data_IF_815699767160
#
_entry.id   IF_815699767160
#
_cell.length_a   1.000
_cell.length_b   1.000
_cell.length_c   1.000
_cell.angle_alpha   90.00
_cell.angle_beta   90.00
_cell.angle_gamma   90.00
#
_symmetry.space_group_name_H-M   'P 1'
#
loop_
_entity.id
_entity.type
_entity.pdbx_description
1 polymer ?
#
# COMPACT_ATOMS: atom_id res chain seq x y z
N UNK A 1 -9.39 -16.59 6.17
CA UNK A 1 -7.74 -16.41 6.03
C UNK A 1 -7.71 -14.71 5.76
N UNK A 2 -8.58 -13.77 4.00
CA UNK A 2 -8.39 -13.23 4.77
C UNK A 2 -8.74 -11.71 5.52
N UNK A 3 -9.42 -11.86 6.27
CA UNK A 3 -9.42 -11.23 7.27
C UNK A 3 -8.18 -10.66 8.37
N UNK A 4 -7.44 -11.79 8.40
CA UNK A 4 -6.27 -11.64 9.24
C UNK A 4 -4.93 -10.75 8.34
N UNK A 5 -4.84 -10.76 7.06
CA UNK A 5 -4.29 -9.92 6.16
C UNK A 5 -4.94 -8.50 5.94
N UNK A 6 -5.87 -8.19 5.93
CA UNK A 6 -6.80 -7.01 5.55
C UNK A 6 -6.81 -6.38 6.82
N UNK A 7 -7.40 -6.90 7.82
CA UNK A 7 -7.58 -5.74 9.36
C UNK A 7 -6.55 -5.04 9.73
N UNK A 8 -5.04 -6.10 9.90
CA UNK A 8 -4.40 -5.12 10.12
C UNK A 8 -3.48 -4.24 8.88
N UNK A 9 -3.67 -4.63 7.86
CA UNK A 9 -3.34 -3.67 6.59
C UNK A 9 -4.19 -2.51 6.75
N UNK A 10 -5.77 -2.71 7.04
CA UNK A 10 -6.58 -1.17 7.37
C UNK A 10 -5.98 -0.31 8.60
N UNK A 11 -5.32 -1.28 9.42
CA UNK A 11 -5.15 -0.24 10.64
C UNK A 11 -3.78 0.08 10.43
N UNK A 12 -2.83 -0.17 10.12
CA UNK A 12 -1.51 0.43 9.57
C UNK A 12 -1.57 1.27 8.52
N UNK A 13 -2.55 0.91 7.67
CA UNK A 13 -2.66 2.21 6.32
C UNK A 13 -2.54 3.67 6.94
N UNK A 14 -2.96 3.89 7.71
CA UNK A 14 -2.89 5.00 8.04
C UNK A 14 -4.67 5.84 8.14
N UNK A 15 -5.44 4.72 7.47
CA UNK A 15 -7.03 5.30 6.96
C UNK A 15 -7.72 5.27 8.31
N UNK A 16 -7.87 4.07 9.20
CA UNK A 16 -8.67 3.96 10.82
C UNK A 16 -7.88 5.02 11.34
N UNK A 17 -6.48 5.14 11.97
CA UNK A 17 -5.80 5.83 12.40
C UNK A 17 -4.98 6.99 11.75
N UNK A 18 -4.02 8.08 12.42
CA UNK A 18 -3.31 8.47 11.87
C UNK A 18 -1.67 8.41 11.50
N UNK A 19 -0.91 8.09 10.26
CA UNK A 19 0.06 7.13 10.25
C UNK A 19 1.16 8.17 10.96
N UNK A 20 1.53 9.59 11.20
CA UNK A 20 2.56 9.73 11.86
C UNK A 20 2.26 9.83 13.41
N UNK A 21 0.96 9.18 14.14
CA UNK A 21 1.11 8.71 15.07
C UNK A 21 1.55 7.76 15.52
N UNK A 22 1.83 6.52 14.66
CA UNK A 22 2.20 5.41 15.11
C UNK A 22 4.26 5.13 15.15
N UNK A 23 4.01 4.30 16.18
CA UNK A 23 5.83 3.53 16.50
C UNK A 23 6.24 3.44 15.07
N UNK A 24 7.46 4.01 15.03
CA UNK A 24 8.70 3.96 13.92
C UNK A 24 8.09 2.46 13.13
N UNK A 25 8.58 1.16 13.66
CA UNK A 25 8.03 -0.06 13.63
C UNK A 25 7.03 -0.38 12.37
N UNK A 26 5.91 0.17 13.00
CA UNK A 26 4.59 0.28 12.45
C UNK A 26 4.12 1.50 11.47
N UNK A 27 5.20 2.26 10.92
CA UNK A 27 5.43 2.97 10.07
C UNK A 27 5.90 2.29 8.66
N UNK A 28 7.37 1.51 9.22
CA UNK A 28 7.56 0.96 8.57
C UNK A 28 7.07 -0.15 7.91
N UNK A 29 6.37 -1.16 8.36
CA UNK A 29 5.36 -2.09 8.09
C UNK A 29 4.58 -1.51 7.08
N UNK A 30 3.78 -0.05 7.15
CA UNK A 30 2.60 0.74 6.55
C UNK A 30 3.22 0.70 5.17
N UNK A 31 4.28 1.49 5.43
CA UNK A 31 5.14 1.67 3.78
C UNK A 31 5.46 0.91 3.09
N UNK A 32 5.50 -0.08 3.51
CA UNK A 32 5.27 -1.36 2.48
C UNK A 32 4.11 -2.07 1.87
N UNK A 33 3.30 -1.15 2.40
CA UNK A 33 1.43 -1.59 2.12
C UNK A 33 1.14 -0.35 1.25
N UNK A 34 0.54 -1.28 -0.12
CA UNK A 34 0.07 -0.23 -1.29
C UNK A 34 -1.36 0.63 -0.70
N UNK A 35 -2.39 0.17 0.39
CA UNK A 35 -3.40 0.51 0.90
C UNK A 35 -2.56 2.52 1.93
N UNK A 36 -1.67 2.56 2.20
CA UNK A 36 -0.97 3.31 2.91
C UNK A 36 -0.95 4.61 1.73
N UNK A 37 -0.26 4.44 0.72
CA UNK A 37 0.42 4.81 -0.31
C UNK A 37 -0.87 5.21 -0.59
N UNK A 38 -2.06 4.24 -1.58
CA UNK A 38 -3.94 4.71 -1.78
C UNK A 38 -4.09 5.84 -0.77
N UNK A 39 -3.85 5.42 0.37
CA UNK A 39 -5.04 6.62 1.03
C UNK A 39 -4.27 8.28 1.41
N UNK A 40 -2.61 8.35 1.00
CA UNK A 40 -2.42 9.21 0.85
C UNK A 40 -2.70 10.32 -0.41
N UNK A 41 -2.76 9.68 -1.69
CA UNK A 41 -3.56 10.10 -2.44
C UNK A 41 -4.48 10.55 -2.36
N UNK A 42 -5.81 9.37 -1.88
CA UNK A 42 -6.76 10.33 -2.14
C UNK A 42 -7.12 11.57 -1.55
N UNK A 43 -6.46 11.80 0.04
CA UNK A 43 -6.51 12.68 0.96
C UNK A 43 -5.74 13.68 0.52
N UNK A 44 -4.83 13.48 -0.81
CA UNK A 44 -3.85 14.56 -1.55
C UNK A 44 -4.66 15.53 -2.47
N UNK A 45 -5.70 14.67 -3.21
CA UNK A 45 -6.62 15.06 -4.36
C UNK A 45 -7.63 15.56 -3.52
N UNK A 46 -8.78 14.83 -2.40
CA UNK A 46 -9.58 15.85 -1.40
C UNK A 46 -9.16 16.80 -0.86
N UNK A 47 -8.06 16.93 -0.61
CA UNK A 47 -7.69 18.37 0.53
C UNK A 47 -6.88 19.40 0.16
N UNK A 48 -6.06 18.83 -1.32
CA UNK A 48 -5.38 19.73 -1.46
C UNK A 48 -5.30 20.14 -2.90
N UNK A 49 -6.13 19.18 -3.66
CA UNK A 49 -7.10 19.39 -4.86
C UNK A 49 -5.58 19.43 -6.27
N UNK A 50 -4.48 18.46 -5.78
CA UNK A 50 -3.47 18.51 -6.34
C UNK A 50 -4.29 17.53 -7.69
N UNK A 51 -3.41 18.13 -8.82
CA UNK A 51 -3.86 17.51 -9.92
C UNK A 51 -2.78 16.17 -10.08
N UNK A 52 -3.16 15.78 -10.78
CA UNK A 52 -1.95 14.11 -11.66
C UNK A 52 -0.70 14.45 -11.37
N UNK A 53 0.04 15.39 -11.57
CA UNK A 53 1.43 15.65 -11.63
C UNK A 53 1.76 15.64 -10.13
N UNK A 54 1.22 15.95 -8.91
CA UNK A 54 1.98 15.97 -7.79
C UNK A 54 1.43 14.53 -7.08
N UNK A 55 1.07 13.49 -7.79
CA UNK A 55 0.72 12.27 -7.29
C UNK A 55 1.94 11.31 -7.80
N UNK A 56 2.88 11.80 -8.69
CA UNK A 56 4.02 10.57 -8.89
C UNK A 56 4.71 10.09 -7.83
N UNK A 57 4.77 10.73 -7.19
CA UNK A 57 6.06 10.11 -5.74
C UNK A 57 4.98 9.16 -5.16
N UNK A 58 3.63 8.66 -4.97
CA UNK A 58 2.83 7.93 -4.47
C UNK A 58 2.81 6.52 -5.60
N UNK A 59 2.72 6.84 -6.65
CA UNK A 59 2.10 5.96 -7.71
C UNK A 59 3.55 4.59 -7.97
N UNK A 60 4.92 5.51 -7.50
CA UNK A 60 5.68 4.25 -7.66
C UNK A 60 6.02 3.19 -7.10
N UNK A 61 5.55 3.45 -5.31
CA UNK A 61 5.63 2.22 -4.93
C UNK A 61 4.27 1.69 -5.07
N UNK A 62 3.07 1.74 -5.66
CA UNK A 62 2.29 1.22 -5.85
C UNK A 62 2.23 0.02 -6.97
N UNK A 63 2.88 0.48 -7.78
CA UNK A 63 3.71 0.49 -9.22
C UNK A 63 4.42 -0.82 -9.11
N UNK A 64 5.55 -0.89 -7.66
CA UNK A 64 6.01 -1.73 -7.20
C UNK A 64 5.61 -2.38 -6.27
N UNK A 65 4.86 -2.43 -5.86
CA UNK A 65 4.18 -3.80 -5.12
C UNK A 65 3.32 -4.13 -6.45
N UNK A 66 2.51 -4.09 -7.36
CA UNK A 66 2.24 -4.37 -8.34
C UNK A 66 2.91 -5.32 -8.55
N UNK A 67 4.31 -4.91 -9.34
CA UNK A 67 5.10 -5.75 -10.02
C UNK A 67 5.67 -6.56 -9.05
N UNK A 68 6.31 -6.98 -8.22
CA UNK A 68 6.50 -7.43 -7.12
C UNK A 68 5.58 -8.80 -6.92
N UNK A 69 3.97 -7.97 -6.92
CA UNK A 69 3.45 -9.25 -6.02
C UNK A 69 2.79 -9.99 -7.55
N UNK A 70 3.05 -9.85 -8.78
CA UNK A 70 2.40 -10.52 -10.41
C UNK A 70 4.13 -11.50 -10.31
N UNK A 71 5.16 -11.08 -10.07
CA UNK A 71 6.30 -11.44 -10.49
C UNK A 71 6.21 -12.81 -9.35
N UNK A 72 5.61 -13.06 -7.97
CA UNK A 72 6.02 -13.75 -6.87
C UNK A 72 4.40 -15.00 -7.65
N UNK A 73 3.44 -14.32 -7.95
CA UNK A 73 2.30 -15.09 -8.71
C UNK A 73 2.50 -15.94 -9.65
N UNK A 74 3.33 -15.60 -10.93
CA UNK A 74 4.11 -16.53 -11.79
C UNK A 74 4.94 -17.14 -12.09
N UNK A 75 5.73 -17.09 -10.56
CA UNK A 75 6.42 -17.77 -10.38
C UNK A 75 6.17 -19.34 -9.38
N UNK A 76 4.93 -18.91 -8.70
CA UNK A 76 4.26 -19.76 -7.62
C UNK A 76 3.39 -20.60 -8.55
N UNK A 77 2.66 -19.82 -9.83
CA UNK A 77 1.97 -20.72 -10.56
C UNK A 77 2.77 -21.85 -11.38
N UNK A 78 4.02 -21.52 -11.60
CA UNK A 78 4.83 -22.54 -12.18
C UNK A 78 5.20 -23.69 -11.17
N UNK A 79 5.17 -23.54 -10.39
CA UNK A 79 5.44 -24.70 -9.19
C UNK A 79 4.42 -25.45 -8.69
N UNK A 80 2.97 -25.42 -9.39
CA UNK A 80 2.08 -25.88 -8.83
C UNK A 80 1.37 -26.85 -10.47
N UNK A 81 2.40 -26.69 -11.54
CA UNK A 81 1.75 -27.82 -12.72
C UNK A 81 3.55 -28.86 -12.58
N UNK A 82 4.18 -28.91 -11.99
CA UNK A 82 4.77 -30.11 -11.47
C UNK A 82 4.35 -30.93 -10.04
#
# INVERSE_FOLDING_TARGET
MTFFFFLPSLLLSGFAFPFRGMPGWAQAIGEVLPLTHFVRVVRGILLKGNGIGNIGPELWPIALFAAVAMFIAMKRYRQTLD
#
